data_IF_872583837555
#
_entry.id   IF_872583837555
#
_cell.length_a   1.000
_cell.length_b   1.000
_cell.length_c   1.000
_cell.angle_alpha   90.00
_cell.angle_beta   90.00
_cell.angle_gamma   90.00
#
_symmetry.space_group_name_H-M   'P 1'
#
loop_
_entity.id
_entity.type
_entity.pdbx_description
1 polymer ?
#
# COMPACT_ATOMS: atom_id res chain seq x y z
N UNK A 1 22.05 -17.20 -17.51
CA UNK A 1 21.50 -16.85 -18.58
C UNK A 1 22.36 -15.85 -19.00
N UNK A 2 22.88 -16.12 -20.32
CA UNK A 2 24.13 -15.49 -20.89
C UNK A 2 23.88 -13.69 -20.76
N UNK A 3 25.04 -13.60 -20.52
CA UNK A 3 24.88 -11.47 -20.52
C UNK A 3 24.22 -11.01 -21.99
N UNK A 4 24.43 -11.82 -23.34
CA UNK A 4 23.50 -11.62 -24.22
C UNK A 4 22.13 -11.25 -24.53
N UNK A 5 21.63 -12.08 -23.41
CA UNK A 5 20.16 -12.20 -23.62
C UNK A 5 19.51 -10.53 -22.75
N UNK A 6 20.09 -9.80 -22.02
CA UNK A 6 19.91 -8.45 -21.72
C UNK A 6 19.37 -7.91 -22.58
N UNK A 7 19.96 -7.33 -23.99
CA UNK A 7 19.10 -6.49 -24.94
C UNK A 7 17.49 -6.73 -24.96
N UNK A 8 17.49 -8.36 -25.54
CA UNK A 8 15.91 -8.78 -25.62
C UNK A 8 15.23 -8.80 -24.39
N UNK A 9 15.93 -9.20 -23.36
CA UNK A 9 15.02 -8.75 -22.02
C UNK A 9 14.64 -7.53 -21.83
N UNK A 10 15.47 -6.47 -21.90
CA UNK A 10 15.31 -5.36 -21.40
C UNK A 10 14.31 -4.58 -22.53
N UNK A 11 14.34 -4.91 -23.94
CA UNK A 11 13.15 -4.42 -24.74
C UNK A 11 12.06 -5.11 -24.85
N UNK A 12 12.13 -6.18 -24.55
CA UNK A 12 10.63 -7.09 -23.86
C UNK A 12 9.94 -6.41 -22.28
N UNK A 13 10.45 -6.19 -21.78
CA UNK A 13 10.21 -4.97 -20.53
C UNK A 13 9.60 -4.11 -21.02
N UNK A 14 10.33 -3.28 -21.67
CA UNK A 14 9.39 -2.10 -21.75
C UNK A 14 8.94 -1.76 -23.13
N UNK A 15 8.14 -3.61 -23.68
CA UNK A 15 7.63 -3.28 -25.51
C UNK A 15 6.92 -4.02 -26.02
N UNK A 16 6.62 -5.36 -24.85
CA UNK A 16 5.88 -6.67 -25.47
C UNK A 16 4.87 -6.06 -25.48
N UNK A 17 3.93 -6.68 -26.40
CA UNK A 17 2.68 -6.56 -26.68
C UNK A 17 1.54 -7.37 -24.98
N UNK A 18 2.37 -8.81 -24.94
CA UNK A 18 1.71 -9.35 -23.35
C UNK A 18 2.42 -9.35 -22.29
N UNK A 19 1.29 -8.45 -21.29
CA UNK A 19 1.36 -8.12 -20.11
C UNK A 19 2.75 -8.54 -19.05
N UNK A 20 2.00 -10.24 -19.27
CA UNK A 20 2.83 -11.16 -18.72
C UNK A 20 4.32 -11.27 -19.32
N UNK A 21 4.40 -11.21 -20.13
CA UNK A 21 6.13 -11.18 -21.03
C UNK A 21 6.75 -10.00 -20.25
N UNK A 22 5.99 -8.90 -20.65
CA UNK A 22 6.95 -7.66 -20.09
C UNK A 22 7.22 -7.71 -18.81
N UNK A 23 6.15 -8.16 -17.61
CA UNK A 23 6.31 -8.16 -15.96
C UNK A 23 7.34 -9.08 -15.91
N UNK A 24 7.55 -10.28 -16.89
CA UNK A 24 8.69 -12.00 -16.02
C UNK A 24 9.90 -10.75 -16.66
N UNK A 25 9.80 -10.49 -17.75
CA UNK A 25 11.35 -9.83 -18.66
C UNK A 25 11.74 -8.59 -17.81
N UNK A 26 10.76 -7.73 -17.01
CA UNK A 26 11.37 -6.68 -15.66
C UNK A 26 12.02 -7.57 -14.83
N UNK A 27 11.21 -8.37 -13.85
CA UNK A 27 11.97 -9.53 -13.01
C UNK A 27 13.03 -9.87 -13.48
N UNK A 28 13.25 -10.36 -14.69
CA UNK A 28 14.50 -11.28 -15.25
C UNK A 28 15.34 -10.04 -15.33
N UNK A 29 15.44 -8.60 -15.76
CA UNK A 29 16.34 -7.91 -15.82
C UNK A 29 16.69 -7.55 -14.32
N UNK A 30 16.08 -6.71 -13.55
CA UNK A 30 16.83 -7.36 -12.46
C UNK A 30 17.35 -7.85 -11.63
N UNK A 31 16.39 -9.36 -11.31
CA UNK A 31 17.17 -10.42 -10.51
C UNK A 31 18.87 -10.78 -10.95
N UNK A 32 19.13 -10.39 -13.06
CA UNK A 32 19.86 -11.45 -13.25
C UNK A 32 21.24 -10.16 -13.31
N UNK A 33 20.74 -8.40 -14.14
CA UNK A 33 21.42 -7.84 -14.59
C UNK A 33 21.09 -6.68 -13.65
N UNK A 34 21.36 -6.44 -12.23
CA UNK A 34 20.59 -5.44 -11.25
C UNK A 34 21.27 -3.82 -12.20
N UNK A 35 22.77 -3.88 -11.97
CA UNK A 35 23.56 -2.97 -12.59
C UNK A 35 23.64 -2.00 -14.00
N UNK A 36 23.31 -3.27 -14.97
CA UNK A 36 22.94 -2.74 -16.08
C UNK A 36 21.95 -2.57 -16.45
N UNK A 37 20.77 -2.94 -15.71
CA UNK A 37 19.25 -2.35 -15.99
C UNK A 37 19.26 -0.88 -15.18
N UNK A 38 19.84 -0.80 -13.90
CA UNK A 38 19.97 0.34 -13.52
C UNK A 38 20.50 1.74 -14.59
N UNK A 39 21.49 1.36 -15.23
CA UNK A 39 22.26 2.02 -15.99
C UNK A 39 21.46 2.49 -17.51
N UNK A 40 20.70 1.49 -17.60
CA UNK A 40 19.51 1.76 -18.82
C UNK A 40 18.51 2.53 -19.00
N UNK A 41 18.21 2.77 -17.12
CA UNK A 41 17.37 3.19 -16.84
C UNK A 41 17.28 4.30 -16.87
N UNK A 42 18.46 4.98 -15.50
CA UNK A 42 18.77 6.15 -15.58
C UNK A 42 19.10 6.70 -17.20
N UNK A 43 19.60 6.31 -17.69
CA UNK A 43 19.56 6.91 -19.55
C UNK A 43 18.74 7.13 -20.34
N UNK A 44 17.36 6.17 -19.97
CA UNK A 44 16.16 6.73 -21.05
C UNK A 44 15.31 7.92 -20.17
N UNK A 45 15.74 8.05 -18.55
CA UNK A 45 15.23 8.82 -17.44
C UNK A 45 15.82 10.42 -17.91
N UNK A 46 16.83 10.11 -18.03
CA UNK A 46 17.94 11.48 -18.31
C UNK A 46 18.39 11.88 -20.12
N UNK A 47 17.34 11.33 -20.70
CA UNK A 47 16.90 11.34 -22.28
C UNK A 47 15.68 12.24 -22.94
N UNK A 48 16.41 13.60 -22.94
CA UNK A 48 15.21 14.54 -23.21
C UNK A 48 14.30 14.06 -24.57
N UNK A 49 14.59 13.06 -25.28
CA UNK A 49 14.15 12.77 -26.37
C UNK A 49 13.11 11.75 -26.71
N UNK A 50 13.43 10.56 -25.49
CA UNK A 50 12.91 9.82 -24.58
C UNK A 50 11.15 10.10 -24.51
N UNK A 51 10.30 9.17 -25.30
CA UNK A 51 9.21 9.32 -25.35
C UNK A 51 8.60 9.26 -23.71
N UNK A 52 7.32 10.27 -23.43
CA UNK A 52 6.72 9.59 -22.34
C UNK A 52 6.41 7.86 -21.51
N UNK A 53 5.88 7.20 -22.69
CA UNK A 53 5.38 5.94 -22.60
C UNK A 53 6.39 4.78 -22.05
N UNK A 54 7.91 5.58 -22.48
CA UNK A 54 9.27 4.41 -22.75
C UNK A 54 9.79 5.03 -21.27
N UNK A 55 9.63 6.52 -20.66
CA UNK A 55 9.91 6.50 -19.20
C UNK A 55 8.96 6.19 -18.41
N UNK A 56 7.81 5.85 -18.33
CA UNK A 56 6.62 5.18 -17.46
C UNK A 56 7.61 3.61 -17.29
N UNK A 57 7.50 3.19 -18.72
CA UNK A 57 7.58 1.47 -18.83
C UNK A 57 9.00 1.75 -18.13
N UNK A 58 10.07 2.69 -17.90
CA UNK A 58 11.32 2.37 -17.72
C UNK A 58 11.18 2.51 -15.73
N UNK A 59 10.31 3.29 -15.70
CA UNK A 59 9.86 3.61 -13.80
C UNK A 59 9.35 2.39 -13.66
N UNK A 60 8.44 1.63 -14.16
CA UNK A 60 7.38 0.28 -13.77
C UNK A 60 8.86 -0.68 -13.68
N UNK A 61 9.65 -0.73 -14.48
CA UNK A 61 10.91 -1.78 -14.49
C UNK A 61 11.23 -1.74 -12.55
N UNK A 62 11.44 -0.52 -12.43
CA UNK A 62 12.04 -0.40 -10.86
C UNK A 62 11.26 -0.73 -9.57
N UNK A 63 9.80 -1.28 -9.91
CA UNK A 63 9.56 -1.53 -8.91
C UNK A 63 9.57 -3.02 -8.29
N UNK A 64 10.32 -3.88 -8.91
CA UNK A 64 10.14 -5.21 -8.38
C UNK A 64 11.67 -5.70 -8.03
N UNK A 65 12.55 -4.37 -7.67
CA UNK A 65 13.81 -4.89 -6.70
C UNK A 65 13.98 -4.43 -5.56
N UNK A 66 14.64 -4.83 -4.60
CA UNK A 66 14.84 -4.41 -3.04
C UNK A 66 16.07 -3.28 -3.36
N UNK A 67 17.07 -3.40 -3.78
CA UNK A 67 17.95 -2.31 -4.36
C UNK A 67 17.78 -1.26 -5.46
N UNK A 68 17.75 0.09 -4.14
CA UNK A 68 17.45 0.97 -5.15
C UNK A 68 19.10 1.73 -4.53
N UNK A 69 19.35 2.13 -6.04
CA UNK A 69 20.81 3.22 -5.44
C UNK A 69 20.48 4.61 -5.28
N UNK A 70 21.52 5.36 -4.42
CA UNK A 70 20.39 6.50 -4.21
C UNK A 70 20.28 6.86 -5.21
N UNK A 71 21.37 7.33 -6.66
CA UNK A 71 21.09 7.94 -7.58
C UNK A 71 19.80 7.79 -8.20
N UNK A 72 19.16 6.50 -8.29
CA UNK A 72 18.16 6.30 -9.00
C UNK A 72 16.64 7.08 -7.78
N UNK A 73 17.09 7.00 -6.81
CA UNK A 73 16.47 7.18 -5.97
C UNK A 73 15.86 8.98 -5.92
N UNK A 74 17.27 9.51 -6.31
CA UNK A 74 17.05 11.09 -5.84
C UNK A 74 16.33 11.32 -7.45
N UNK A 75 17.22 10.88 -8.47
CA UNK A 75 16.39 10.88 -10.00
C UNK A 75 15.20 10.96 -10.08
N UNK A 76 14.04 9.76 -9.46
CA UNK A 76 12.71 9.33 -9.15
C UNK A 76 12.05 10.46 -8.28
N UNK A 77 12.40 11.09 -7.49
CA UNK A 77 12.20 12.39 -6.77
C UNK A 77 12.28 13.83 -7.42
N UNK A 78 12.83 13.69 -8.28
CA UNK A 78 12.89 14.90 -9.11
C UNK A 78 12.52 14.87 -10.21
N UNK A 79 12.01 13.28 -10.63
CA UNK A 79 10.81 13.18 -11.69
C UNK A 79 9.36 13.90 -10.58
N UNK A 80 9.25 13.18 -9.49
CA UNK A 80 7.77 13.24 -9.27
C UNK A 80 7.87 14.89 -8.83
N UNK A 81 8.47 15.18 -8.00
CA UNK A 81 8.15 16.96 -8.22
C UNK A 81 8.42 17.95 -9.46
N UNK A 82 8.79 16.97 -10.18
CA UNK A 82 8.84 18.62 -11.68
C UNK A 82 7.59 18.81 -12.13
N UNK A 83 7.55 20.03 -12.45
CA UNK A 83 6.26 20.63 -13.17
C UNK A 83 6.27 20.56 -14.38
N UNK A 84 7.71 20.23 -15.20
CA UNK A 84 7.98 19.92 -16.28
C UNK A 84 7.80 18.36 -16.92
N UNK A 85 7.87 17.66 -16.12
CA UNK A 85 7.41 16.00 -16.46
C UNK A 85 5.97 15.59 -16.88
N UNK A 86 5.23 15.04 -17.93
CA UNK A 86 3.95 14.83 -17.82
C UNK A 86 3.49 13.85 -16.22
N UNK A 87 1.94 14.48 -15.66
CA UNK A 87 1.52 13.80 -14.72
C UNK A 87 1.49 12.71 -14.86
N UNK A 88 1.45 11.19 -15.72
CA UNK A 88 1.29 10.11 -15.97
C UNK A 88 3.03 9.75 -15.74
N UNK A 89 3.98 10.36 -15.56
CA UNK A 89 5.36 9.93 -15.30
C UNK A 89 5.63 10.65 -13.81
N UNK A 90 5.37 11.52 -13.35
CA UNK A 90 5.18 11.82 -12.27
C UNK A 90 4.64 10.78 -11.08
N UNK A 91 3.48 10.28 -11.44
CA UNK A 91 1.93 9.76 -10.93
C UNK A 91 3.29 7.89 -10.81
N UNK A 92 4.00 7.40 -12.03
CA UNK A 92 4.93 6.45 -12.30
C UNK A 92 5.44 6.04 -11.25
N UNK A 93 6.12 7.39 -10.70
CA UNK A 93 7.74 7.30 -9.57
C UNK A 93 6.41 7.05 -8.21
N UNK A 94 5.23 7.24 -8.06
CA UNK A 94 5.23 6.95 -6.28
C UNK A 94 5.39 6.00 -5.92
N UNK A 95 4.66 5.26 -6.46
CA UNK A 95 4.79 3.39 -6.31
C UNK A 95 6.62 2.68 -5.77
N UNK A 96 7.28 2.98 -6.92
CA UNK A 96 8.70 2.69 -6.58
C UNK A 96 9.23 3.42 -5.48
N UNK A 97 8.74 5.17 -5.53
CA UNK A 97 9.55 5.10 -3.62
C UNK A 97 8.87 5.13 -2.66
N UNK A 98 7.56 4.84 -2.87
CA UNK A 98 6.48 4.47 -1.13
C UNK A 98 7.24 3.07 -1.59
N UNK A 99 7.62 1.89 -2.04
CA UNK A 99 7.71 0.56 -1.62
C UNK A 99 8.97 0.17 -1.45
N UNK A 100 9.70 1.42 -1.13
CA UNK A 100 11.12 1.20 -1.00
C UNK A 100 12.34 2.45 -0.37
N UNK A 101 11.93 3.19 0.07
CA UNK A 101 11.72 4.21 1.40
C UNK A 101 11.77 3.29 2.49
N UNK A 102 12.51 4.13 3.53
CA UNK A 102 12.21 3.79 5.06
C UNK A 102 10.75 4.21 5.46
N UNK A 103 10.29 3.92 6.85
CA UNK A 103 9.38 4.23 7.65
C UNK A 103 9.10 5.88 7.41
N UNK A 104 10.34 6.44 8.07
CA UNK A 104 10.48 7.98 7.96
C UNK A 104 10.47 8.58 6.66
N UNK A 105 11.17 8.42 5.77
CA UNK A 105 11.05 8.75 4.39
C UNK A 105 9.92 8.75 3.76
N UNK A 106 9.57 7.44 3.80
CA UNK A 106 7.46 7.26 3.12
C UNK A 106 6.54 8.06 3.83
N UNK A 107 6.88 8.61 5.08
CA UNK A 107 5.87 9.27 5.41
C UNK A 107 6.21 11.22 5.56
N UNK A 108 7.03 11.26 5.24
CA UNK A 108 8.05 12.79 4.65
C UNK A 108 7.06 12.69 3.11
N UNK A 109 7.63 11.64 2.56
CA UNK A 109 7.05 11.56 0.81
C UNK A 109 5.22 12.10 0.92
N UNK A 110 4.59 10.90 1.57
CA UNK A 110 3.24 11.11 1.77
C UNK A 110 2.95 12.38 1.58
N UNK A 111 3.27 12.99 3.11
CA UNK A 111 2.99 14.73 3.21
C UNK A 111 3.17 15.23 2.16
N UNK A 112 4.38 15.22 1.32
CA UNK A 112 4.54 15.81 0.07
C UNK A 112 3.58 15.83 -1.15
N UNK A 113 3.60 14.33 -1.62
CA UNK A 113 2.13 13.95 -2.69
C UNK A 113 1.06 14.24 -1.86
N UNK A 114 0.49 14.39 -0.71
CA UNK A 114 -0.76 15.25 -0.59
C UNK A 114 -1.48 16.75 -0.81
N UNK A 115 -0.12 17.05 -0.54
CA UNK A 115 -0.30 18.42 -0.77
C UNK A 115 0.16 19.03 -2.48
N UNK A 116 0.57 18.45 -3.54
CA UNK A 116 1.05 18.09 -4.41
C UNK A 116 -0.37 18.89 -5.44
N UNK A 117 0.13 19.71 -6.46
CA UNK A 117 -1.11 20.32 -7.53
C UNK A 117 -1.73 19.29 -8.16
N UNK A 118 -0.50 18.08 -8.59
CA UNK A 118 -1.12 17.05 -9.43
C UNK A 118 -1.86 15.87 -8.91
N UNK A 119 -3.35 16.25 -9.22
CA UNK A 119 -4.43 14.91 -8.64
C UNK A 119 -3.76 13.65 -8.91
N UNK A 120 -3.07 13.17 -9.92
CA UNK A 120 -2.63 11.58 -10.16
C UNK A 120 -1.51 11.32 -9.33
N UNK A 121 -0.98 12.32 -8.85
CA UNK A 121 0.04 12.07 -7.97
C UNK A 121 -0.29 11.78 -6.19
N UNK A 122 -1.46 12.75 -6.03
CA UNK A 122 -2.19 12.58 -4.77
C UNK A 122 -2.85 11.31 -5.04
N UNK A 123 -4.09 10.80 -6.29
CA UNK A 123 -4.41 9.22 -6.30
C UNK A 123 -3.74 8.52 -6.16
N UNK A 124 -2.01 8.41 -6.71
CA UNK A 124 -1.58 7.42 -6.76
C UNK A 124 -0.59 7.01 -5.03
N UNK A 125 -0.40 8.21 -4.34
CA UNK A 125 -0.27 8.04 -3.21
C UNK A 125 -1.45 7.77 -1.98
N UNK A 126 -2.52 7.77 -2.48
CA UNK A 126 -3.63 7.06 -1.79
C UNK A 126 -3.81 5.69 -1.54
N UNK A 127 -3.70 5.30 -3.43
CA UNK A 127 -3.46 3.97 -3.41
C UNK A 127 -2.45 3.18 -2.91
N UNK A 128 -1.38 3.78 -3.02
CA UNK A 128 -0.07 2.89 -2.72
C UNK A 128 0.12 2.91 -1.02
N UNK A 129 -0.35 4.10 -0.08
CA UNK A 129 -0.07 4.19 1.37
C UNK A 129 -1.73 2.59 1.61
N UNK A 130 -2.38 2.56 0.96
CA UNK A 130 -3.80 1.46 1.16
C UNK A 130 -2.84 0.09 0.72
N UNK A 131 -1.96 0.15 0.33
CA UNK A 131 -1.08 -1.49 -0.18
C UNK A 131 -0.06 -1.94 0.92
N UNK A 132 0.29 -0.66 1.76
CA UNK A 132 1.11 -0.71 2.53
C UNK A 132 0.48 -0.99 4.06
N UNK A 133 1.50 -2.22 4.48
CA UNK A 133 0.77 -2.69 5.83
C UNK A 133 1.15 -2.33 7.06
N UNK A 134 1.66 -1.17 7.15
CA UNK A 134 2.47 -0.23 7.88
C UNK A 134 1.41 0.61 8.47
N UNK A 135 1.44 0.30 9.94
CA UNK A 135 1.04 1.00 10.70
C UNK A 135 1.14 2.76 10.94
N UNK A 136 1.34 3.49 10.07
CA UNK A 136 1.67 4.57 9.93
C UNK A 136 0.47 5.72 10.56
N UNK A 137 0.50 6.92 11.01
CA UNK A 137 -0.14 7.96 11.24
C UNK A 137 -0.47 8.85 9.70
N UNK A 138 -0.95 8.14 8.68
CA UNK A 138 -1.15 8.11 7.39
C UNK A 138 -2.97 8.56 7.54
N UNK A 139 -3.76 8.43 8.69
CA UNK A 139 -4.89 8.87 8.65
C UNK A 139 -5.31 10.42 9.09
N UNK A 140 -4.28 11.14 9.23
CA UNK A 140 -4.31 12.54 9.06
C UNK A 140 -4.35 12.98 7.84
N UNK A 141 -2.96 12.61 7.05
CA UNK A 141 -3.75 13.10 5.58
C UNK A 141 -4.81 12.17 4.48
N UNK A 142 -4.58 11.09 5.03
CA UNK A 142 -5.79 10.47 4.43
C UNK A 142 -7.68 10.85 4.81
N UNK A 143 -7.46 11.41 5.70
CA UNK A 143 -8.79 12.70 6.00
C UNK A 143 -8.49 13.84 5.01
N UNK A 144 -7.36 14.45 5.08
CA UNK A 144 -7.63 15.43 4.11
C UNK A 144 -7.68 15.25 2.63
N UNK A 145 -7.09 14.07 2.40
CA UNK A 145 -7.26 13.88 1.11
C UNK A 145 -8.45 13.31 0.77
N UNK A 146 -9.66 12.81 1.52
CA UNK A 146 -10.96 12.41 1.66
C UNK A 146 -11.68 13.40 0.99
N UNK A 147 -11.19 14.83 1.57
CA UNK A 147 -12.17 16.11 1.24
C UNK A 147 -11.74 16.90 -0.21
N UNK A 148 -11.13 15.81 -0.84
CA UNK A 148 -9.80 16.30 -1.76
C UNK A 148 -11.09 16.83 -3.14
N UNK A 149 -10.91 17.58 -3.83
CA UNK A 149 -11.19 18.31 -4.56
C UNK A 149 -11.64 17.58 -6.09
N UNK A 150 -10.81 16.35 -6.18
CA UNK A 150 -11.03 15.60 -7.08
C UNK A 150 -11.60 14.13 -6.79
N UNK A 151 -12.64 13.81 -7.23
CA UNK A 151 -13.48 12.79 -6.86
C UNK A 151 -12.67 11.31 -6.97
N UNK A 152 -11.58 11.29 -7.97
CA UNK A 152 -10.59 9.91 -7.64
C UNK A 152 -9.90 9.90 -6.41
N UNK A 153 -9.49 11.20 -6.49
CA UNK A 153 -8.62 11.02 -5.01
C UNK A 153 -8.93 11.08 -3.81
N UNK A 154 -10.14 11.48 -3.29
CA UNK A 154 -11.12 11.56 -2.72
C UNK A 154 -12.23 9.68 -2.29
N UNK A 155 -11.59 9.16 -3.46
CA UNK A 155 -12.16 7.78 -3.54
C UNK A 155 -10.74 6.79 -2.91
N UNK A 156 -10.01 7.27 -3.84
CA UNK A 156 -9.23 5.94 -3.34
C UNK A 156 -8.35 6.62 -1.83
N UNK A 157 -8.67 7.86 -1.42
CA UNK A 157 -8.35 7.85 -0.16
C UNK A 157 -9.59 7.58 1.00
N UNK A 158 -10.46 7.39 0.73
CA UNK A 158 -11.40 6.28 1.29
C UNK A 158 -11.64 4.56 1.49
N UNK A 159 -11.16 4.47 -0.09
CA UNK A 159 -10.47 2.94 -0.13
C UNK A 159 -9.38 2.50 0.76
N UNK A 160 -8.51 3.28 1.40
CA UNK A 160 -7.60 3.36 1.85
C UNK A 160 -8.04 2.95 3.75
N UNK A 161 -8.42 4.15 3.74
CA UNK A 161 -9.40 4.56 4.76
C UNK A 161 -10.40 2.94 5.36
N UNK A 162 -10.69 2.49 4.22
CA UNK A 162 -11.69 1.69 4.80
C UNK A 162 -11.02 0.12 5.05
N UNK A 163 -10.01 -0.29 4.47
CA UNK A 163 -8.89 -1.21 4.69
C UNK A 163 -7.97 -1.06 5.97
N UNK A 164 -7.52 0.13 6.11
CA UNK A 164 -6.78 0.63 7.48
C UNK A 164 -7.38 1.32 8.68
N UNK A 165 -8.41 2.18 8.26
CA UNK A 165 -9.30 2.43 9.26
C UNK A 165 -9.76 1.13 10.74
N UNK A 166 -9.79 2.42 12.38
CA UNK A 166 -10.13 1.32 13.15
C UNK A 166 -11.25 1.91 13.82
N UNK A 167 -11.53 2.21 15.06
CA UNK A 167 -12.59 2.79 15.58
C UNK A 167 -12.44 4.14 15.96
N UNK A 168 -10.54 4.36 16.06
CA UNK A 168 -10.33 6.00 16.31
C UNK A 168 -10.59 6.66 14.80
N UNK A 169 -10.40 6.02 13.98
CA UNK A 169 -10.56 6.73 12.27
C UNK A 169 -12.10 7.04 12.19
N UNK A 170 -13.08 6.08 12.43
CA UNK A 170 -14.55 6.16 12.71
C UNK A 170 -14.56 7.41 13.60
N UNK A 171 -14.44 7.28 14.90
CA UNK A 171 -14.24 9.04 15.64
C UNK A 171 -13.59 10.50 15.19
N UNK A 172 -12.90 10.00 14.18
CA UNK A 172 -11.95 11.01 13.61
C UNK A 172 -12.92 11.27 12.37
N UNK A 173 -13.22 10.52 11.75
CA UNK A 173 -13.82 11.16 10.51
C UNK A 173 -15.58 11.35 11.14
N UNK A 174 -15.93 11.44 12.25
CA UNK A 174 -17.75 11.76 12.72
C UNK A 174 -17.29 12.68 13.22
N UNK A 175 -16.22 12.99 13.95
CA UNK A 175 -16.00 14.54 14.36
C UNK A 175 -15.69 15.43 13.00
N UNK A 176 -15.28 14.74 11.96
CA UNK A 176 -14.75 15.46 10.34
C UNK A 176 -16.62 15.74 9.77
N UNK A 177 -17.30 15.34 10.22
CA UNK A 177 -18.47 15.55 9.86
C UNK A 177 -19.67 16.69 10.77
N UNK A 178 -19.28 17.07 11.83
CA UNK A 178 -19.11 18.34 12.69
C UNK A 178 -18.61 19.17 12.26
N UNK A 179 -18.09 19.97 11.34
CA UNK A 179 -17.15 20.55 10.57
C UNK A 179 -17.65 21.32 9.43
N UNK A 180 -17.43 22.08 9.11
CA UNK A 180 -17.53 22.97 7.68
C UNK A 180 -16.99 22.05 6.50
N UNK A 181 -17.87 21.14 5.80
CA UNK A 181 -17.28 20.25 4.95
C UNK A 181 -18.21 19.95 3.90
N UNK A 182 -18.18 20.19 2.67
CA UNK A 182 -18.71 19.96 1.47
C UNK A 182 -19.88 18.74 1.33
N UNK A 183 -20.97 18.81 1.04
CA UNK A 183 -22.22 17.70 0.82
C UNK A 183 -21.26 16.35 0.07
N UNK A 184 -20.81 16.50 -1.04
CA UNK A 184 -19.49 15.12 -1.40
C UNK A 184 -18.68 14.91 -0.35
N UNK A 185 -18.12 15.39 0.45
CA UNK A 185 -17.38 15.13 1.31
C UNK A 185 -17.93 14.28 2.11
N UNK A 186 -19.26 15.23 2.47
CA UNK A 186 -20.22 14.22 3.92
C UNK A 186 -20.23 12.84 3.21
N UNK A 187 -20.75 12.82 2.16
CA UNK A 187 -21.25 11.69 1.52
C UNK A 187 -20.15 10.80 1.43
N UNK A 188 -18.73 10.87 1.09
CA UNK A 188 -17.63 9.97 1.06
C UNK A 188 -17.51 9.31 2.74
N UNK A 189 -17.57 10.52 3.56
CA UNK A 189 -17.31 10.20 5.04
C UNK A 189 -18.38 9.07 5.55
N UNK A 190 -19.65 9.66 5.09
CA UNK A 190 -20.40 8.68 5.51
C UNK A 190 -20.13 6.64 5.42
N UNK A 191 -20.13 7.02 3.85
CA UNK A 191 -19.78 5.46 3.42
C UNK A 191 -18.12 5.13 3.45
N UNK A 192 -17.39 5.67 3.77
CA UNK A 192 -15.96 5.36 4.58
C UNK A 192 -16.25 4.87 5.34
N UNK A 193 -17.16 5.39 6.72
CA UNK A 193 -17.26 5.29 8.37
C UNK A 193 -18.21 3.54 8.14
N UNK A 194 -19.25 3.37 6.54
CA UNK A 194 -20.31 2.10 6.94
C UNK A 194 -18.82 1.22 6.15
N UNK A 195 -18.10 1.48 5.36
CA UNK A 195 -17.08 0.71 4.93
C UNK A 195 -16.36 -0.34 6.20
N UNK A 196 -15.62 1.18 6.98
CA UNK A 196 -14.99 0.08 8.00
C UNK A 196 -15.86 -0.53 9.00
N UNK A 197 -17.12 -0.15 9.13
CA UNK A 197 -17.83 -1.16 10.05
C UNK A 197 -18.23 -2.46 9.75
N UNK A 198 -18.46 -2.11 7.88
CA UNK A 198 -18.86 -3.64 7.37
C UNK A 198 -17.59 -4.62 7.29
N UNK A 199 -16.68 -4.18 7.68
CA UNK A 199 -15.34 -4.71 7.97
C UNK A 199 -15.24 -5.63 9.37
N UNK A 200 -15.35 -4.58 10.29
CA UNK A 200 -15.40 -4.99 11.84
C UNK A 200 -16.71 -5.75 11.81
N UNK A 201 -15.92 -7.12 12.43
CA UNK A 201 -16.53 -8.16 13.19
C UNK A 201 -16.86 -8.25 14.92
N UNK A 202 -15.80 -8.01 15.65
CA UNK A 202 -16.15 -8.23 16.94
C UNK A 202 -14.99 -7.77 17.57
N UNK A 203 -14.73 -7.97 18.98
CA UNK A 203 -13.56 -7.92 19.65
C UNK A 203 -13.33 -8.60 20.69
N UNK A 204 -12.28 -8.84 20.70
CA UNK A 204 -11.78 -10.19 21.89
C UNK A 204 -10.83 -9.57 22.79
N UNK A 205 -10.31 -9.85 24.16
CA UNK A 205 -10.24 -10.04 25.04
C UNK A 205 -8.68 -9.70 24.97
N UNK A 206 -7.84 -8.63 25.41
CA UNK A 206 -6.35 -8.08 25.17
C UNK A 206 -5.05 -9.32 26.00
N UNK A 207 -6.04 -10.32 26.51
CA UNK A 207 -4.90 -11.31 26.86
C UNK A 207 -5.07 -12.44 25.80
N UNK A 208 -5.74 -12.53 25.22
CA UNK A 208 -4.90 -13.16 24.17
C UNK A 208 -3.81 -12.53 23.18
N UNK A 209 -3.42 -11.13 23.40
CA UNK A 209 -2.12 -10.47 22.66
C UNK A 209 -0.83 -11.97 22.22
N UNK A 210 -0.81 -12.69 23.40
CA UNK A 210 0.76 -13.68 23.71
C UNK A 210 0.24 -14.78 22.92
N UNK A 211 -0.88 -14.94 22.72
CA UNK A 211 -1.32 -16.87 21.31
C UNK A 211 -1.14 -16.13 19.76
N UNK A 212 -1.14 -14.64 20.15
CA UNK A 212 -1.09 -14.26 18.72
C UNK A 212 0.22 -13.56 18.65
N UNK A 213 1.36 -12.93 19.51
CA UNK A 213 2.70 -12.61 19.15
C UNK A 213 3.67 -13.79 19.32
N UNK A 214 3.10 -15.22 19.82
CA UNK A 214 3.91 -16.33 19.96
C UNK A 214 3.58 -16.92 19.12
N UNK A 215 2.93 -17.23 17.64
CA UNK A 215 2.61 -18.07 16.70
C UNK A 215 3.41 -18.39 15.99
N UNK A 216 4.81 -17.70 16.09
CA UNK A 216 6.04 -17.64 15.13
C UNK A 216 6.37 -18.79 15.61
N UNK A 217 6.20 -19.51 16.78
CA UNK A 217 7.24 -20.93 17.28
C UNK A 217 6.61 -22.01 17.17
N UNK A 218 4.80 -22.08 17.08
CA UNK A 218 4.03 -22.84 17.16
C UNK A 218 3.67 -23.22 15.59
N UNK A 219 3.26 -22.20 14.61
CA UNK A 219 2.71 -22.46 14.04
C UNK A 219 1.33 -22.86 14.30
N UNK A 220 0.60 -22.61 15.07
CA UNK A 220 -0.79 -22.90 15.99
C UNK A 220 -1.38 -22.08 16.56
N UNK A 221 -2.66 -21.54 16.39
CA UNK A 221 -3.72 -20.69 17.51
C UNK A 221 -3.99 -21.60 18.05
N UNK A 222 -3.73 -21.33 19.72
CA UNK A 222 -4.37 -21.85 20.69
C UNK A 222 -5.86 -21.81 20.42
N UNK A 223 -6.05 -23.39 21.07
CA UNK A 223 -7.75 -23.45 21.88
C UNK A 223 -8.46 -22.54 22.11
N UNK A 224 -8.11 -21.50 23.39
CA UNK A 224 -8.34 -19.94 23.91
C UNK A 224 -8.98 -19.74 22.89
N UNK A 225 -8.15 -19.29 21.79
CA UNK A 225 -8.67 -17.62 20.88
C UNK A 225 -8.97 -18.68 19.95
N UNK A 226 -9.32 -20.01 19.65
CA UNK A 226 -10.16 -20.47 18.77
C UNK A 226 -11.53 -20.78 19.29
N UNK A 227 -11.71 -20.75 20.60
CA UNK A 227 -13.15 -20.63 21.11
C UNK A 227 -13.69 -19.70 21.37
N UNK A 228 -12.50 -18.56 21.85
CA UNK A 228 -12.99 -16.71 21.60
C UNK A 228 -13.58 -17.06 20.09
N UNK A 229 -13.14 -16.72 19.14
CA UNK A 229 -13.74 -16.90 18.00
C UNK A 229 -15.01 -17.52 17.35
N UNK A 230 -14.99 -18.62 17.95
CA UNK A 230 -16.46 -19.66 18.24
C UNK A 230 -17.17 -18.89 19.25
N UNK A 231 -17.17 -18.20 20.06
CA UNK A 231 -18.58 -17.71 20.81
C UNK A 231 -19.12 -16.62 20.16
N UNK A 232 -18.16 -16.14 19.03
CA UNK A 232 -18.58 -14.70 17.83
C UNK A 232 -18.74 -15.56 16.86
N UNK A 233 -19.13 -16.74 16.87
CA UNK A 233 -19.88 -17.61 15.35
C UNK A 233 -18.55 -17.48 14.35
N UNK A 234 -17.43 -17.11 14.42
CA UNK A 234 -16.67 -17.62 13.67
C UNK A 234 -16.14 -18.69 13.83
N UNK A 235 -15.33 -19.17 12.71
CA UNK A 235 -14.83 -20.49 12.58
C UNK A 235 -13.40 -21.00 12.11
N UNK A 236 -12.59 -20.69 13.33
CA UNK A 236 -11.02 -21.14 12.74
C UNK A 236 -11.05 -22.27 12.80
N UNK A 237 -10.67 -22.84 11.02
CA UNK A 237 -10.49 -24.11 11.15
C UNK A 237 -8.93 -24.48 11.03
N UNK A 238 -8.89 -26.06 11.23
CA UNK A 238 -7.54 -26.86 11.80
C UNK A 238 -6.42 -26.36 10.57
N UNK A 239 -5.56 -25.99 11.06
CA UNK A 239 -4.40 -25.08 10.24
C UNK A 239 -4.61 -23.45 9.50
N UNK A 240 -5.48 -23.11 10.37
CA UNK A 240 -5.46 -21.52 10.69
C UNK A 240 -3.97 -20.72 11.07
N UNK A 241 -3.50 -20.37 10.36
CA UNK A 241 -2.19 -19.21 11.01
C UNK A 241 -2.23 -17.74 11.08
N UNK A 242 -1.16 -17.40 11.60
CA UNK A 242 -1.19 -15.82 11.86
C UNK A 242 0.55 -15.83 11.80
N UNK A 243 0.13 -14.40 10.70
CA UNK A 243 1.02 -13.43 10.38
C UNK A 243 1.44 -12.25 11.76
N UNK A 244 2.07 -12.15 11.98
CA UNK A 244 2.86 -10.63 12.89
C UNK A 244 2.82 -10.01 11.42
N UNK A 245 2.16 -8.49 11.66
CA UNK A 245 2.27 -7.51 10.44
C UNK A 245 3.27 -6.42 11.37
N UNK A 246 3.14 -6.57 12.69
CA UNK A 246 3.14 -5.84 13.94
C UNK A 246 3.40 -6.23 15.45
N UNK A 247 4.65 -6.02 15.42
CA UNK A 247 4.47 -7.28 16.69
C UNK A 247 3.34 -6.34 18.19
N UNK A 248 3.21 -7.46 18.90
CA UNK A 248 1.65 -6.33 20.19
C UNK A 248 1.10 -5.34 19.42
N UNK A 249 0.63 -5.14 17.99
CA UNK A 249 -0.44 -4.81 17.64
C UNK A 249 -0.99 -4.47 16.65
N UNK A 250 -0.59 -5.67 15.76
CA UNK A 250 -1.01 -6.42 14.30
C UNK A 250 -0.97 -7.18 13.84
N UNK A 251 -1.85 -8.25 13.59
CA UNK A 251 -1.89 -9.65 12.86
C UNK A 251 -2.82 -9.91 11.77
N UNK A 252 -2.02 -10.74 11.20
CA UNK A 252 -3.30 -11.51 10.18
C UNK A 252 -3.76 -13.22 10.40
N UNK A 253 -4.79 -13.83 10.45
CA UNK A 253 -5.43 -14.73 10.72
C UNK A 253 -5.70 -14.99 9.09
N UNK A 254 -4.50 -16.16 8.99
CA UNK A 254 -4.81 -16.64 7.38
C UNK A 254 -5.37 -18.21 7.96
N UNK A 255 -6.82 -17.80 7.32
CA UNK A 255 -7.77 -19.71 7.23
C UNK A 255 -7.75 -19.88 5.70
N UNK A 256 -8.75 -21.09 5.40
CA UNK A 256 -8.06 -21.83 4.26
C UNK A 256 -9.07 -20.59 2.70
N UNK A 257 -9.79 -19.88 3.48
CA UNK A 257 -11.38 -19.29 3.02
C UNK A 257 -11.40 -17.69 3.46
N UNK A 258 -10.73 -17.86 4.71
CA UNK A 258 -11.30 -16.44 5.26
C UNK A 258 -10.08 -16.07 5.84
N UNK A 259 -10.16 -14.83 6.22
CA UNK A 259 -8.64 -14.27 6.15
C UNK A 259 -9.51 -12.87 7.30
N UNK A 260 -8.65 -12.79 8.56
CA UNK A 260 -9.09 -12.19 9.59
C UNK A 260 -7.66 -11.17 9.69
N UNK A 261 -8.38 -9.56 9.62
CA UNK A 261 -7.05 -8.71 10.40
C UNK A 261 -7.62 -8.61 11.59
N UNK A 262 -6.60 -8.61 12.68
CA UNK A 262 -6.39 -8.65 14.09
C UNK A 262 -5.30 -7.03 14.21
N UNK A 263 -6.54 -5.92 15.47
CA UNK A 263 -5.34 -5.49 15.40
C UNK A 263 -5.95 -4.95 16.75
N UNK A 264 -4.47 -4.33 17.48
CA UNK A 264 -4.92 -3.96 19.05
C UNK A 264 -5.23 -2.34 19.32
N UNK A 265 -6.10 -2.40 19.55
CA UNK A 265 -7.30 -1.03 19.91
C UNK A 265 -7.49 -0.70 20.97
N UNK A 266 -6.93 0.34 21.98
CA UNK A 266 -6.78 0.69 22.95
C UNK A 266 -6.56 -0.78 24.20
N UNK A 267 -7.72 -1.52 24.66
CA UNK A 267 -6.89 -2.65 25.92
C UNK A 267 -7.82 -4.05 25.14
N UNK A 268 -8.30 -3.76 23.84
CA UNK A 268 -9.30 -5.13 23.19
C UNK A 268 -8.02 -5.58 21.76
N UNK A 269 -8.45 -6.31 21.65
CA UNK A 269 -7.98 -7.18 20.04
C UNK A 269 -9.14 -7.19 18.83
N UNK A 270 -9.62 -6.12 18.39
CA UNK A 270 -10.44 -5.87 17.06
C UNK A 270 -9.81 -6.97 15.91
N UNK A 271 -11.08 -7.58 15.46
CA UNK A 271 -11.17 -8.61 14.75
C UNK A 271 -11.76 -7.97 12.86
N UNK A 272 -11.01 -7.86 12.15
CA UNK A 272 -12.00 -7.63 10.76
C UNK A 272 -11.99 -8.53 9.51
N UNK A 273 -13.00 -8.57 8.87
CA UNK A 273 -12.85 -8.99 7.64
C UNK A 273 -11.70 -8.75 6.68
N UNK A 274 -10.80 -9.45 6.34
CA UNK A 274 -10.08 -8.81 5.28
C UNK A 274 -10.51 -9.27 3.80
N UNK A 275 -12.13 -9.25 3.96
CA UNK A 275 -12.55 -9.38 2.12
C UNK A 275 -13.14 -8.74 1.45
N UNK A 276 -11.87 -7.49 1.13
CA UNK A 276 -12.35 -6.50 0.15
C UNK A 276 -11.26 -7.10 -0.52
#
# INVERSE_FOLDING_TARGET
>A
MPPEAFPYLFKAALSDKSDKVRSNARMSCWNRFPYKTEKCILQLLEDPECSPLLKERAIHITTYNKIFSQKLRERLKQILFSVSEPGIIRAATVQPLFWRCGKDESEELFEKCVHYHDSLVREFAAIYVASIFFTHDYDKYLLELLCDIDCKVSKEAAHALIKHGDAITIEKLENLLNTDISEKASVAIRNTIRGIEHTFLFSIDSKFQSDLDNTILSYRISESLRREFENHGSLLKAGSRVSIKKAGSGWVILGKNEHYLVRKEENKLNIYDKTL
#
